data_IF_917915172786
#
_entry.id   IF_917915172786
#
_cell.length_a   1.000
_cell.length_b   1.000
_cell.length_c   1.000
_cell.angle_alpha   90.00
_cell.angle_beta   90.00
_cell.angle_gamma   90.00
#
_symmetry.space_group_name_H-M   'P 1'
#
loop_
_entity.id
_entity.type
_entity.pdbx_description
1 polymer ?
#
# COMPACT_ATOMS: atom_id res chain seq x y z
N UNK A 1 3.56 0.85 8.13
CA UNK A 1 4.38 -0.57 8.07
C UNK A 1 4.72 -0.31 9.40
N UNK A 2 3.78 -1.67 9.94
CA UNK A 2 4.53 -2.35 11.19
C UNK A 2 5.75 -3.31 11.03
N UNK A 3 6.93 -2.95 11.75
CA UNK A 3 7.61 -3.59 12.25
C UNK A 3 7.52 -4.79 13.21
N UNK A 4 7.54 -6.04 12.70
CA UNK A 4 7.36 -7.78 13.30
C UNK A 4 8.35 -8.51 12.88
N UNK A 5 8.77 -9.95 13.75
CA UNK A 5 9.31 -10.76 13.43
C UNK A 5 8.37 -12.12 12.96
N UNK A 6 8.55 -12.41 11.56
CA UNK A 6 7.68 -13.49 11.24
C UNK A 6 8.25 -14.77 11.09
N UNK A 7 9.27 -14.73 12.04
CA UNK A 7 9.37 -15.89 13.06
C UNK A 7 8.72 -16.39 14.16
N UNK A 8 8.23 -15.26 14.89
CA UNK A 8 7.14 -15.21 16.19
C UNK A 8 5.88 -15.82 16.34
N UNK A 9 5.71 -17.36 15.19
CA UNK A 9 4.49 -17.79 14.88
C UNK A 9 3.54 -17.48 15.87
N UNK A 10 3.31 -18.37 17.01
CA UNK A 10 2.62 -18.09 17.80
C UNK A 10 1.91 -16.64 18.77
N UNK A 11 3.40 -15.85 18.41
CA UNK A 11 3.15 -14.95 18.95
C UNK A 11 2.26 -13.49 17.92
N UNK A 12 2.31 -13.86 17.00
CA UNK A 12 1.45 -13.61 15.68
C UNK A 12 0.20 -13.61 15.81
N UNK A 13 -0.40 -14.94 16.25
CA UNK A 13 -1.76 -15.54 16.11
C UNK A 13 -2.22 -14.88 17.30
N UNK A 14 -1.43 -14.82 18.22
CA UNK A 14 -2.41 -13.98 19.74
C UNK A 14 -2.23 -12.48 19.93
N UNK A 15 -1.67 -11.77 18.47
CA UNK A 15 -1.52 -10.07 18.63
C UNK A 15 -2.72 -9.47 18.70
N UNK A 16 -3.22 -9.05 19.11
CA UNK A 16 -4.55 -8.37 18.54
C UNK A 16 -4.17 -7.06 18.90
N UNK A 17 -3.74 -6.63 17.13
CA UNK A 17 -3.71 -5.04 16.78
C UNK A 17 -4.47 -4.33 16.86
N UNK A 18 -4.42 -2.57 17.44
CA UNK A 18 -5.77 -1.92 17.35
C UNK A 18 -6.64 -1.98 15.84
N UNK A 19 -5.56 -1.86 14.67
CA UNK A 19 -6.51 -2.12 13.44
C UNK A 19 -7.01 -3.32 12.77
N UNK A 20 -7.31 -4.58 14.23
CA UNK A 20 -7.82 -5.80 13.80
C UNK A 20 -8.75 -5.74 13.24
N UNK A 21 -8.32 -6.32 11.89
CA UNK A 21 -9.88 -6.96 10.91
C UNK A 21 -10.75 -7.32 11.64
N UNK A 22 -10.04 -8.25 12.80
CA UNK A 22 -11.62 -8.71 13.40
C UNK A 22 -12.13 -7.94 14.24
N UNK A 23 -11.76 -7.03 14.91
CA UNK A 23 -12.48 -5.91 16.18
C UNK A 23 -13.50 -5.18 14.16
N UNK A 24 -13.18 -4.83 13.20
CA UNK A 24 -13.90 -4.01 12.20
C UNK A 24 -14.94 -5.11 12.10
N UNK A 25 -15.09 -6.33 11.73
CA UNK A 25 -15.99 -7.21 11.60
C UNK A 25 -16.77 -7.62 12.41
N UNK A 26 -16.39 -7.91 13.55
CA UNK A 26 -17.36 -8.14 15.15
C UNK A 26 -18.44 -7.99 14.77
N UNK A 27 -19.03 -6.83 15.10
CA UNK A 27 -20.24 -6.43 14.94
C UNK A 27 -21.20 -7.32 13.75
N UNK A 28 -20.34 -7.47 12.63
CA UNK A 28 -21.28 -7.80 11.30
C UNK A 28 -20.83 -9.47 11.76
N UNK A 29 -19.74 -10.06 12.28
CA UNK A 29 -19.98 -11.41 12.74
C UNK A 29 -20.82 -12.03 13.67
N UNK A 30 -21.29 -11.18 14.69
CA UNK A 30 -22.30 -11.22 15.83
C UNK A 30 -23.53 -11.60 14.95
N UNK A 31 -23.62 -10.39 14.16
CA UNK A 31 -25.16 -10.15 13.40
C UNK A 31 -25.51 -11.78 12.73
N UNK A 32 -24.46 -11.90 12.25
CA UNK A 32 -24.50 -12.99 11.09
C UNK A 32 -24.93 -13.96 11.61
N UNK A 33 -24.22 -14.57 12.92
CA UNK A 33 -24.25 -15.73 13.96
C UNK A 33 -25.91 -15.63 14.72
N UNK A 34 -26.10 -14.47 14.66
CA UNK A 34 -27.96 -14.35 15.02
C UNK A 34 -28.68 -14.74 14.29
N UNK A 35 -28.55 -13.77 13.04
CA UNK A 35 -29.39 -14.02 11.53
C UNK A 35 -29.41 -15.93 11.36
N UNK A 36 -27.80 -16.28 11.14
CA UNK A 36 -28.17 -18.41 11.26
C UNK A 36 -28.46 -18.66 12.10
N UNK A 37 -28.55 -18.37 13.53
CA UNK A 37 -28.87 -18.75 14.61
C UNK A 37 -30.73 -18.82 14.19
N UNK A 38 -31.25 -17.54 14.36
CA UNK A 38 -32.58 -17.35 13.86
C UNK A 38 -32.82 -18.78 12.64
N UNK A 39 -32.59 -18.37 11.72
CA UNK A 39 -32.75 -19.42 10.55
C UNK A 39 -32.75 -20.75 11.09
N UNK A 40 -31.97 -20.97 11.74
CA UNK A 40 -31.81 -22.86 12.36
C UNK A 40 -32.53 -22.67 13.13
N UNK A 41 -33.19 -22.35 14.18
CA UNK A 41 -34.46 -21.68 14.81
C UNK A 41 -35.73 -22.05 13.95
N UNK A 42 -35.82 -21.01 13.33
CA UNK A 42 -37.02 -21.56 12.28
C UNK A 42 -37.46 -22.23 11.49
N UNK A 43 -36.14 -23.21 10.89
CA UNK A 43 -36.14 -24.21 10.30
C UNK A 43 -37.01 -25.63 11.54
N UNK A 44 -36.16 -25.45 12.71
CA UNK A 44 -36.62 -26.82 13.36
C UNK A 44 -38.24 -26.19 13.83
N UNK A 45 -38.68 -25.21 13.85
CA UNK A 45 -39.68 -24.70 14.93
C UNK A 45 -40.92 -24.30 14.06
N UNK A 46 -40.96 -23.57 13.25
CA UNK A 46 -41.60 -22.85 12.36
C UNK A 46 -41.97 -24.02 11.01
N UNK A 47 -41.11 -24.08 10.75
CA UNK A 47 -41.03 -24.65 8.98
C UNK A 47 -40.21 -25.90 8.65
N UNK A 48 -40.50 -26.97 9.24
CA UNK A 48 -39.72 -28.20 9.66
C UNK A 48 -39.71 -28.69 8.30
N UNK A 49 -38.50 -29.39 8.06
CA UNK A 49 -38.07 -29.88 6.70
C UNK A 49 -38.43 -29.08 5.35
N UNK A 50 -38.35 -27.94 5.13
CA UNK A 50 -39.06 -26.87 4.26
C UNK A 50 -37.49 -26.70 3.64
N UNK A 51 -36.56 -26.46 4.62
CA UNK A 51 -35.46 -25.98 3.66
C UNK A 51 -34.73 -27.49 2.91
N UNK A 52 -34.70 -27.34 1.67
CA UNK A 52 -33.42 -28.55 1.15
C UNK A 52 -31.77 -28.03 0.71
N UNK A 53 -31.07 -28.60 1.28
CA UNK A 53 -29.81 -27.94 1.15
C UNK A 53 -29.16 -28.49 -0.40
N UNK A 54 -29.15 -27.14 -0.81
CA UNK A 54 -28.20 -26.65 -1.84
C UNK A 54 -26.76 -26.53 -1.76
N UNK A 55 -26.41 -27.13 -0.44
CA UNK A 55 -24.62 -26.68 0.12
C UNK A 55 -23.63 -27.26 -1.72
N UNK A 56 -23.65 -28.36 -2.43
CA UNK A 56 -23.22 -28.57 -3.78
C UNK A 56 -22.97 -26.90 -4.66
N UNK A 57 -24.41 -25.83 -4.43
CA UNK A 57 -24.47 -25.00 -5.50
C UNK A 57 -23.75 -23.93 -4.00
N UNK A 58 -23.28 -24.07 -3.27
CA UNK A 58 -22.63 -23.16 -2.63
C UNK A 58 -21.37 -23.31 -2.58
N UNK A 59 -21.04 -24.54 -2.78
CA UNK A 59 -19.43 -24.98 -2.81
C UNK A 59 -18.84 -24.43 -4.29
N UNK A 60 -19.67 -24.63 -5.49
CA UNK A 60 -19.37 -24.48 -6.74
C UNK A 60 -19.25 -22.34 -6.47
N UNK A 61 -19.59 -22.22 -6.02
CA UNK A 61 -20.07 -20.38 -5.89
C UNK A 61 -19.13 -20.18 -5.20
N UNK A 62 -18.64 -20.72 -4.14
CA UNK A 62 -17.42 -20.60 -2.89
C UNK A 62 -15.94 -20.74 -3.55
N UNK A 63 -15.98 -21.97 -5.04
CA UNK A 63 -14.92 -21.86 -5.37
C UNK A 63 -14.77 -20.77 -6.33
N UNK A 64 -15.77 -20.19 -7.08
CA UNK A 64 -15.51 -18.65 -8.09
C UNK A 64 -15.28 -17.43 -6.45
N UNK A 65 -16.00 -17.38 -5.91
CA UNK A 65 -15.60 -16.03 -5.14
C UNK A 65 -14.11 -15.85 -4.68
N UNK A 66 -13.37 -17.74 -4.15
CA UNK A 66 -12.35 -18.10 -3.79
C UNK A 66 -11.38 -17.48 -4.68
N UNK A 67 -11.35 -18.06 -5.94
CA UNK A 67 -10.42 -17.70 -7.26
C UNK A 67 -10.68 -15.93 -7.81
N UNK A 68 -11.49 -15.67 -7.42
CA UNK A 68 -11.88 -14.27 -7.69
C UNK A 68 -11.12 -13.16 -6.62
N UNK A 69 -11.39 -13.39 -5.43
CA UNK A 69 -10.82 -13.08 -3.96
C UNK A 69 -8.92 -13.48 -3.94
N UNK A 70 -8.69 -14.13 -4.84
CA UNK A 70 -7.29 -14.21 -5.13
C UNK A 70 -6.73 -13.53 -6.16
N UNK A 71 -7.27 -13.36 -7.23
CA UNK A 71 -6.62 -12.27 -8.56
C UNK A 71 -6.58 -10.90 -7.50
N UNK A 72 -8.18 -10.58 -6.93
CA UNK A 72 -8.51 -9.16 -6.15
C UNK A 72 -6.82 -9.16 -5.34
N UNK A 73 -6.44 -10.00 -4.58
CA UNK A 73 -5.55 -9.84 -3.67
C UNK A 73 -4.38 -9.61 -4.47
N UNK A 74 -3.88 -10.35 -5.39
CA UNK A 74 -2.39 -10.61 -6.23
C UNK A 74 -2.48 -9.00 -6.79
N UNK A 75 -3.16 -8.74 -7.86
CA UNK A 75 -3.21 -6.74 -7.82
C UNK A 75 -3.23 -6.09 -6.82
N UNK A 76 -3.88 -6.16 -5.62
CA UNK A 76 -3.36 -5.21 -5.05
C UNK A 76 -2.23 -5.09 -4.26
N UNK A 77 -1.37 -6.67 -4.35
CA UNK A 77 -0.29 -6.73 -4.14
C UNK A 77 0.34 -6.47 -4.63
N UNK A 78 0.09 -6.44 -6.16
CA UNK A 78 1.60 -5.77 -7.08
C UNK A 78 1.57 -4.46 -7.40
N UNK A 79 0.67 -3.61 -6.77
CA UNK A 79 0.22 -2.06 -6.59
C UNK A 79 1.05 -1.69 -5.86
N UNK A 80 1.30 -2.73 -4.14
CA UNK A 80 1.91 -2.40 -3.21
C UNK A 80 3.18 -2.37 -3.83
N UNK A 81 3.88 -3.64 -4.36
CA UNK A 81 4.96 -3.80 -4.58
C UNK A 81 5.78 -2.82 -5.56
N UNK A 82 4.63 -2.43 -6.68
CA UNK A 82 5.27 -1.50 -7.21
C UNK A 82 5.54 -0.32 -6.63
N UNK A 83 4.78 0.15 -5.57
CA UNK A 83 5.01 1.64 -4.77
C UNK A 83 6.62 1.34 -4.57
N UNK A 84 6.80 0.49 -3.62
CA UNK A 84 7.65 0.09 -3.18
C UNK A 84 8.84 -0.14 -3.88
N UNK A 85 9.08 -0.58 -4.79
CA UNK A 85 10.01 -0.21 -5.76
C UNK A 85 10.37 0.76 -6.39
N UNK A 86 9.37 1.73 -6.51
CA UNK A 86 9.63 3.17 -7.02
C UNK A 86 10.21 4.19 -5.96
N UNK A 87 9.86 4.04 -4.63
CA UNK A 87 10.36 4.18 -3.38
C UNK A 87 11.84 4.00 -2.84
N UNK A 88 12.29 2.69 -3.46
CA UNK A 88 13.64 2.02 -3.59
C UNK A 88 14.32 2.84 -4.82
N UNK A 89 13.87 2.77 -5.74
CA UNK A 89 14.83 3.79 -6.85
C UNK A 89 14.90 5.04 -6.94
N UNK A 90 14.32 5.92 -6.17
CA UNK A 90 13.94 7.15 -5.68
C UNK A 90 15.45 7.13 -4.40
N UNK A 91 15.42 6.40 -3.50
CA UNK A 91 16.37 6.03 -2.80
C UNK A 91 17.87 6.17 -3.39
N UNK A 92 17.83 5.29 -3.97
CA UNK A 92 19.43 4.53 -5.13
C UNK A 92 19.48 6.00 -5.71
N UNK A 93 18.55 6.26 -6.79
CA UNK A 93 19.19 7.81 -7.95
C UNK A 93 19.38 9.21 -6.68
N UNK A 94 18.89 9.15 -5.62
CA UNK A 94 19.01 10.58 -4.24
C UNK A 94 20.48 9.97 -3.64
N UNK A 95 20.78 8.91 -3.67
CA UNK A 95 22.06 8.36 -2.92
C UNK A 95 23.02 8.84 -4.20
N UNK A 96 22.90 8.10 -5.62
CA UNK A 96 24.04 7.76 -6.60
C UNK A 96 24.18 9.48 -7.40
N UNK A 97 22.99 10.20 -7.42
CA UNK A 97 23.33 11.82 -7.22
C UNK A 97 23.88 12.87 -6.31
N UNK A 98 24.01 12.37 -5.39
CA UNK A 98 25.07 13.18 -4.02
C UNK A 98 26.37 12.41 -4.27
N UNK A 99 26.34 10.77 -3.98
CA UNK A 99 28.21 10.30 -4.65
C UNK A 99 28.45 11.39 -5.68
N UNK A 100 27.82 11.29 -6.71
CA UNK A 100 28.18 12.05 -8.36
C UNK A 100 28.84 13.42 -7.46
N UNK A 101 27.68 14.15 -6.92
CA UNK A 101 28.17 16.15 -7.02
C UNK A 101 29.09 15.80 -5.92
N UNK A 102 29.31 14.92 -4.60
CA UNK A 102 30.02 14.99 -4.16
C UNK A 102 32.29 14.58 -4.41
N UNK A 103 31.37 13.66 -4.95
CA UNK A 103 33.09 13.51 -6.21
C UNK A 103 33.55 14.91 -7.02
N UNK A 104 32.62 15.14 -7.74
CA UNK A 104 32.42 16.65 -9.05
C UNK A 104 32.61 17.94 -8.70
N UNK A 105 32.16 18.09 -7.14
CA UNK A 105 32.02 19.42 -6.59
C UNK A 105 33.36 19.24 -4.99
N UNK A 106 34.20 20.64 -5.06
CA UNK A 106 35.25 20.84 -4.55
C UNK A 106 34.47 20.74 -2.67
N UNK A 107 35.60 20.19 -1.89
CA UNK A 107 35.11 20.47 -0.42
C UNK A 107 34.32 21.55 -0.04
N UNK A 108 33.35 21.85 0.50
CA UNK A 108 32.78 23.16 1.10
C UNK A 108 31.80 24.09 0.21
N UNK A 109 32.03 23.35 -0.80
CA UNK A 109 31.33 24.13 -2.13
C UNK A 109 29.93 24.36 -1.51
N UNK A 110 29.24 25.71 -1.70
CA UNK A 110 28.19 26.37 -1.33
C UNK A 110 26.73 25.63 -1.60
N UNK A 111 26.67 24.83 -3.26
CA UNK A 111 25.62 24.30 -3.55
C UNK A 111 25.56 23.05 -2.80
N UNK A 112 26.49 22.21 -2.20
CA UNK A 112 26.70 21.00 -2.03
C UNK A 112 25.21 21.19 -0.83
N UNK A 113 25.02 21.81 0.37
CA UNK A 113 24.26 21.48 1.18
C UNK A 113 22.57 22.48 0.97
N UNK A 114 22.78 22.92 -0.45
CA UNK A 114 21.59 23.44 -1.11
C UNK A 114 20.88 22.42 -1.58
N UNK A 115 21.67 21.80 -2.82
CA UNK A 115 20.90 20.26 -3.12
C UNK A 115 20.84 19.31 -2.35
N UNK A 116 21.49 19.16 -1.22
CA UNK A 116 21.33 17.94 -0.24
C UNK A 116 19.71 18.10 0.38
N UNK A 117 19.82 19.56 0.55
CA UNK A 117 18.20 20.31 0.95
C UNK A 117 17.23 20.07 -0.22
N UNK A 118 17.32 20.06 -1.20
CA UNK A 118 16.33 19.77 -2.81
C UNK A 118 16.16 18.64 -2.76
N UNK A 119 16.77 17.51 -2.77
CA UNK A 119 16.81 16.16 -2.66
C UNK A 119 16.19 15.51 -1.57
N UNK A 120 16.50 16.16 -0.40
CA UNK A 120 15.40 15.36 0.94
C UNK A 120 14.20 15.96 1.03
N UNK A 121 14.42 17.11 0.63
CA UNK A 121 12.25 18.19 0.28
C UNK A 121 11.87 17.69 -0.84
N UNK A 122 12.16 16.97 -1.66
CA UNK A 122 11.73 15.95 -2.55
C UNK A 122 11.08 15.23 -2.39
N UNK A 123 12.06 14.27 -1.56
CA UNK A 123 11.21 12.63 -1.01
C UNK A 123 9.77 13.44 -0.10
N UNK A 124 10.31 14.21 1.11
CA UNK A 124 8.84 15.26 1.89
C UNK A 124 8.19 15.64 0.71
N UNK A 125 8.14 16.26 -0.44
CA UNK A 125 7.01 16.97 -0.81
C UNK A 125 6.37 15.29 -1.46
N UNK A 126 7.36 14.38 -2.31
CA UNK A 126 6.05 13.57 -2.73
C UNK A 126 5.35 12.72 -1.67
N UNK A 127 5.92 12.13 -0.39
CA UNK A 127 4.71 11.76 0.57
C UNK A 127 3.39 12.05 0.90
N UNK A 128 3.52 13.52 0.74
CA UNK A 128 2.66 14.89 0.86
C UNK A 128 1.62 14.87 -0.44
N UNK A 129 2.32 15.01 -1.82
CA UNK A 129 1.99 15.29 -3.02
C UNK A 129 0.50 13.87 -2.91
N UNK A 130 1.08 12.33 -2.33
CA UNK A 130 0.92 10.90 -2.86
C UNK A 130 -0.55 10.94 -1.56
N UNK A 131 -0.50 11.72 -0.40
CA UNK A 131 -1.63 12.17 0.46
C UNK A 131 -2.59 13.30 0.38
N UNK A 132 -2.26 14.30 -0.14
CA UNK A 132 -3.30 15.10 -0.63
C UNK A 132 -3.74 14.92 -1.19
N UNK A 133 -5.64 15.56 -1.60
CA UNK A 133 -5.93 15.79 -2.52
C UNK A 133 -5.67 16.81 -3.67
N UNK A 134 -5.47 16.68 -4.85
CA UNK A 134 -4.86 17.42 -5.70
C UNK A 134 -5.06 18.17 -6.02
N UNK A 135 -3.65 19.25 -5.42
CA UNK A 135 -3.63 20.80 -4.89
C UNK A 135 -3.15 21.41 -6.51
N UNK A 136 -3.55 22.63 -6.52
CA UNK A 136 -3.55 23.25 -7.92
C UNK A 136 -1.95 23.46 -8.16
N UNK A 137 -1.23 23.34 -7.23
CA UNK A 137 0.57 23.36 -7.76
C UNK A 137 1.24 21.82 -7.38
N UNK A 138 1.99 21.45 -8.45
CA UNK A 138 2.63 20.41 -8.75
C UNK A 138 3.64 20.34 -7.74
N UNK A 139 4.18 20.43 -6.54
CA UNK A 139 5.39 21.04 -5.93
C UNK A 139 6.70 19.82 -6.50
N UNK A 140 6.31 18.45 -6.20
CA UNK A 140 7.69 17.79 -6.76
C UNK A 140 8.31 18.24 -7.94
N UNK A 141 7.49 18.39 -8.88
CA UNK A 141 8.19 18.59 -10.30
C UNK A 141 8.87 20.35 -10.36
N UNK A 142 8.36 20.94 -9.02
CA UNK A 142 9.14 22.05 -8.81
C UNK A 142 10.47 22.24 -8.08
N UNK A 143 10.44 20.86 -7.49
CA UNK A 143 11.42 20.88 -6.82
C UNK A 143 12.32 20.28 -7.54
N UNK A 144 12.38 18.96 -8.64
CA UNK A 144 13.03 18.64 -9.61
C UNK A 144 13.56 19.73 -10.48
N UNK A 145 12.53 20.54 -11.05
CA UNK A 145 12.63 21.86 -12.16
C UNK A 145 14.22 22.80 -11.73
N UNK A 146 13.74 22.75 -9.96
CA UNK A 146 15.17 22.95 -9.18
C UNK A 146 16.15 22.47 -9.45
N UNK A 147 16.35 21.07 -9.04
CA UNK A 147 17.43 20.66 -8.92
C UNK A 147 18.22 20.56 -10.79
N UNK A 148 17.59 20.50 -11.69
CA UNK A 148 17.55 20.54 -12.79
C UNK A 148 18.34 21.84 -12.98
N UNK A 149 17.80 23.22 -12.94
CA UNK A 149 18.26 24.06 -12.87
C UNK A 149 19.67 24.49 -12.17
N UNK A 150 19.84 24.10 -10.51
CA UNK A 150 20.88 24.15 -9.89
C UNK A 150 22.23 23.41 -10.46
N UNK A 151 21.81 22.39 -11.68
CA UNK A 151 22.92 21.71 -12.15
C UNK A 151 23.72 22.26 -13.28
N UNK A 152 22.79 22.58 -13.74
CA UNK A 152 22.78 23.95 -15.53
C UNK A 152 23.47 24.99 -14.76
N UNK A 153 23.28 25.74 -13.70
CA UNK A 153 24.05 26.64 -13.07
C UNK A 153 25.42 26.22 -12.44
N UNK A 154 25.56 25.24 -12.19
CA UNK A 154 26.77 24.84 -12.16
C UNK A 154 27.69 24.54 -13.22
N UNK A 155 27.43 24.00 -13.92
CA UNK A 155 27.59 23.50 -15.48
C UNK A 155 28.16 25.08 -16.34
N UNK A 156 27.12 26.15 -15.83
CA UNK A 156 27.34 27.25 -16.69
C UNK A 156 28.75 28.38 -15.99
N UNK A 157 28.62 28.13 -15.07
CA UNK A 157 29.65 28.03 -14.07
C UNK A 157 31.03 27.68 -13.92
N UNK A 158 31.33 26.73 -14.48
CA UNK A 158 32.15 25.40 -14.90
C UNK A 158 32.60 24.55 -13.84
N UNK A 159 32.01 24.77 -12.95
CA UNK A 159 32.34 24.18 -11.29
C UNK A 159 31.09 22.35 -12.01
N UNK A 160 30.73 22.13 -13.05
CA UNK A 160 30.34 21.21 -13.35
C UNK A 160 31.04 20.82 -15.14
N UNK A 161 31.40 19.86 -15.47
CA UNK A 161 31.39 19.75 -17.17
C UNK A 161 30.34 19.30 -17.93
N UNK A 162 30.27 19.27 -19.08
CA UNK A 162 29.52 18.65 -19.78
C UNK A 162 28.90 17.57 -20.22
N UNK A 163 30.23 16.54 -19.97
CA UNK A 163 30.19 14.84 -19.50
C UNK A 163 29.99 14.48 -18.09
N UNK A 164 29.94 15.17 -16.95
CA UNK A 164 29.43 15.18 -15.81
C UNK A 164 27.99 15.35 -15.33
N UNK A 165 27.39 16.65 -16.00
CA UNK A 165 26.29 17.14 -16.37
C UNK A 165 25.22 15.70 -16.60
N UNK A 166 26.04 15.11 -18.18
CA UNK A 166 25.54 14.09 -18.55
C UNK A 166 25.77 12.63 -17.61
N UNK A 167 26.33 12.22 -17.06
CA UNK A 167 26.47 11.61 -15.79
C UNK A 167 25.18 11.52 -14.68
N UNK A 168 25.17 12.82 -14.46
CA UNK A 168 24.15 13.20 -13.39
C UNK A 168 22.76 13.27 -13.94
N UNK A 169 22.47 13.12 -15.52
CA UNK A 169 20.90 13.54 -15.89
C UNK A 169 20.43 12.01 -15.37
N UNK A 170 20.83 10.77 -15.70
CA UNK A 170 19.80 9.52 -15.25
C UNK A 170 19.47 9.54 -13.86
N UNK A 171 19.96 9.81 -13.20
CA UNK A 171 19.76 9.94 -11.71
C UNK A 171 19.17 11.30 -11.39
N UNK A 172 18.90 12.41 -12.32
CA UNK A 172 18.12 13.41 -11.71
C UNK A 172 16.86 12.93 -12.48
N UNK A 173 16.69 12.58 -13.72
CA UNK A 173 15.37 12.24 -14.33
C UNK A 173 14.51 10.90 -13.77
N UNK A 174 15.78 10.11 -12.79
CA UNK A 174 14.41 9.08 -12.05
C UNK A 174 13.76 9.79 -11.06
N UNK A 175 13.83 11.33 -10.92
CA UNK A 175 13.09 11.68 -9.94
C UNK A 175 11.81 12.15 -10.22
N UNK A 176 11.69 12.74 -11.93
CA UNK A 176 10.38 12.81 -12.70
C UNK A 176 9.80 11.20 -12.14
N UNK A 177 10.47 10.17 -13.13
CA UNK A 177 10.28 8.95 -13.36
C UNK A 177 9.25 8.53 -12.22
N UNK A 178 9.69 8.46 -10.73
CA UNK A 178 9.51 7.71 -9.77
C UNK A 178 8.05 8.56 -9.06
N UNK A 179 7.94 9.92 -9.52
CA UNK A 179 6.61 11.10 -9.18
C UNK A 179 5.93 10.25 -10.06
N UNK A 180 5.52 9.75 -11.79
CA UNK A 180 4.92 9.75 -12.66
C UNK A 180 4.18 8.33 -12.63
N UNK A 181 5.40 7.69 -12.02
CA UNK A 181 4.80 6.05 -11.51
C UNK A 181 4.17 6.19 -10.24
N UNK A 182 4.62 6.87 -9.20
CA UNK A 182 3.89 6.28 -8.01
C UNK A 182 1.84 7.50 -8.55
N UNK A 183 2.06 8.41 -9.43
CA UNK A 183 0.95 9.25 -9.81
C UNK A 183 -0.09 8.23 -10.44
N UNK A 184 0.39 7.58 -11.39
CA UNK A 184 0.00 6.56 -12.21
C UNK A 184 -0.85 4.90 -10.72
N UNK A 185 0.01 4.92 -9.45
CA UNK A 185 -0.58 3.95 -8.62
C UNK A 185 -2.08 4.84 -8.78
N UNK A 186 -1.82 5.84 -7.75
CA UNK A 186 -2.32 6.79 -7.04
C UNK A 186 -3.48 7.02 -7.93
N UNK A 187 -3.76 7.31 -9.09
CA UNK A 187 -4.57 7.78 -10.19
C UNK A 187 -5.19 6.83 -10.80
N UNK A 188 -4.73 5.71 -10.81
CA UNK A 188 -5.76 4.38 -11.48
C UNK A 188 -5.86 3.54 -10.72
N UNK A 189 -6.74 3.66 -9.84
CA UNK A 189 -7.50 2.64 -9.11
C UNK A 189 -7.46 1.22 -9.64
N UNK A 190 -7.86 0.21 -9.26
CA UNK A 190 -8.45 -1.24 -9.55
C UNK A 190 -10.22 -1.13 -10.04
N UNK A 191 -10.45 -1.12 -11.11
CA UNK A 191 -11.87 -0.45 -11.63
C UNK A 191 -13.13 -1.20 -10.51
N UNK A 192 -13.94 -0.01 -10.64
CA UNK A 192 -15.14 0.44 -9.30
C UNK A 192 -15.36 -1.11 -9.63
N UNK A 193 -16.18 -1.41 -11.26
CA UNK A 193 -16.82 -2.59 -11.38
C UNK A 193 -16.37 -3.87 -10.41
N UNK A 194 -15.33 -3.93 -11.02
CA UNK A 194 -14.86 -5.17 -10.15
C UNK A 194 -14.79 -5.16 -8.85
N UNK A 195 -14.55 -3.94 -7.50
CA UNK A 195 -14.23 -4.28 -6.36
C UNK A 195 -15.56 -4.21 -5.99
N UNK A 196 -16.62 -3.46 -6.84
CA UNK A 196 -18.39 -3.25 -6.26
C UNK A 196 -19.13 -4.72 -6.88
N UNK A 197 -18.50 -5.34 -7.59
CA UNK A 197 -18.87 -6.56 -8.08
C UNK A 197 -18.83 -7.76 -6.69
N UNK A 198 -17.41 -8.06 -6.53
CA UNK A 198 -16.89 -8.68 -5.59
C UNK A 198 -17.51 -8.66 -4.18
N UNK A 199 -17.89 -7.30 -3.80
CA UNK A 199 -18.30 -7.11 -2.22
C UNK A 199 -20.01 -7.52 -2.32
N UNK A 200 -20.36 -7.10 -3.47
CA UNK A 200 -22.12 -7.88 -3.60
C UNK A 200 -21.92 -8.85 -3.53
N UNK A 201 -20.99 -9.64 -4.80
CA UNK A 201 -21.51 -10.94 -4.40
C UNK A 201 -20.72 -11.83 -2.91
N UNK A 202 -19.60 -11.52 -2.37
CA UNK A 202 -19.82 -11.86 -1.09
C UNK A 202 -20.90 -11.51 0.36
N UNK A 203 -21.30 -10.29 -0.36
CA UNK A 203 -22.56 -10.05 0.51
C UNK A 203 -24.00 -11.56 0.62
N UNK A 204 -23.91 -11.44 -1.02
CA UNK A 204 -24.90 -12.51 -1.14
C UNK A 204 -24.84 -13.92 -0.95
N UNK A 205 -23.75 -14.12 -1.00
CA UNK A 205 -22.77 -15.77 -0.84
C UNK A 205 -23.33 -15.59 0.75
N UNK A 206 -22.71 -14.88 1.58
CA UNK A 206 -22.90 -15.17 3.19
C UNK A 206 -24.41 -15.16 3.24
N UNK A 207 -25.20 -14.27 3.04
CA UNK A 207 -26.59 -14.03 3.73
C UNK A 207 -27.32 -15.35 3.14
N UNK A 208 -26.75 -15.42 1.76
CA UNK A 208 -28.19 -17.32 1.29
C UNK A 208 -27.24 -18.35 1.99
N UNK A 209 -25.93 -18.16 2.44
CA UNK A 209 -25.20 -19.49 2.97
C UNK A 209 -26.41 -20.25 4.43
N UNK A 210 -26.80 -19.81 5.26
CA UNK A 210 -27.51 -20.14 6.54
C UNK A 210 -29.02 -21.01 5.73
N UNK A 211 -29.58 -20.67 4.54
CA UNK A 211 -30.98 -21.12 4.02
C UNK A 211 -30.08 -22.25 3.83
N UNK A 212 -28.95 -22.81 3.23
CA UNK A 212 -28.40 -24.39 2.67
C UNK A 212 -28.13 -24.84 3.33
N UNK A 213 -27.59 -24.53 4.67
CA UNK A 213 -26.61 -25.53 5.18
C UNK A 213 -27.49 -25.78 6.67
N UNK A 214 -28.23 -25.22 7.20
CA UNK A 214 -29.01 -25.12 8.27
C UNK A 214 -29.55 -27.18 7.55
N UNK A 215 -30.04 -27.38 7.13
CA UNK A 215 -30.61 -28.35 6.84
C UNK A 215 -29.77 -29.87 7.05
N UNK A 216 -28.10 -29.43 6.68
CA UNK A 216 -27.02 -30.25 7.21
C UNK A 216 -26.58 -30.21 8.89
N UNK A 217 -26.53 -28.69 9.33
CA UNK A 217 -25.48 -28.37 9.77
C UNK A 217 -26.55 -28.31 11.60
N UNK A 218 -27.43 -27.78 11.28
CA UNK A 218 -28.17 -27.17 12.17
C UNK A 218 -27.92 -26.23 12.85
N UNK A 219 -28.09 -25.86 14.43
CA UNK A 219 -27.69 -24.68 14.64
C UNK A 219 -25.99 -24.50 14.51
N UNK A 220 -24.85 -25.63 14.32
CA UNK A 220 -23.63 -25.60 13.65
C UNK A 220 -23.31 -24.30 12.58
N UNK A 221 -24.38 -24.11 11.34
CA UNK A 221 -24.26 -23.10 10.61
C UNK A 221 -24.20 -21.75 11.02
N UNK A 222 -24.52 -21.20 12.44
CA UNK A 222 -24.14 -20.21 12.96
C UNK A 222 -23.11 -20.19 13.09
N UNK A 223 -21.77 -21.00 13.72
CA UNK A 223 -20.63 -20.74 13.42
C UNK A 223 -19.66 -20.74 12.07
N UNK A 224 -20.12 -21.84 11.39
CA UNK A 224 -19.72 -22.38 10.16
C UNK A 224 -19.61 -20.53 8.86
N UNK A 225 -21.13 -20.48 9.10
CA UNK A 225 -20.93 -19.29 8.41
C UNK A 225 -20.33 -18.09 8.65
N UNK A 226 -20.39 -17.64 10.14
CA UNK A 226 -19.31 -16.36 10.25
C UNK A 226 -18.42 -16.75 10.29
N UNK A 227 -17.42 -18.33 10.81
CA UNK A 227 -16.09 -18.17 10.26
C UNK A 227 -15.93 -17.95 8.47
N UNK A 228 -16.85 -18.82 7.74
CA UNK A 228 -16.49 -18.51 6.29
C UNK A 228 -16.57 -17.09 6.05
N UNK A 229 -17.50 -16.21 6.57
CA UNK A 229 -17.90 -14.73 6.38
C UNK A 229 -16.22 -14.21 7.14
N UNK A 230 -15.91 -14.48 7.89
CA UNK A 230 -14.70 -13.47 8.74
C UNK A 230 -13.94 -13.60 7.44
N UNK A 231 -13.17 -15.45 6.80
CA UNK A 231 -12.62 -15.45 6.28
C UNK A 231 -12.45 -14.70 4.35
N UNK A 232 -13.25 -14.57 4.07
CA UNK A 232 -14.12 -13.96 3.00
C UNK A 232 -13.58 -12.73 3.24
N UNK A 233 -13.96 -12.42 4.26
CA UNK A 233 -14.10 -10.27 4.21
C UNK A 233 -12.96 -9.92 4.63
N UNK A 234 -11.97 -10.74 5.54
CA UNK A 234 -10.47 -10.54 6.01
C UNK A 234 -10.19 -10.56 4.72
N UNK A 235 -9.70 -11.40 3.80
CA UNK A 235 -9.21 -11.28 2.21
C UNK A 235 -9.49 -10.19 1.99
N UNK A 236 -10.71 -9.55 1.71
CA UNK A 236 -11.05 -8.55 0.78
C UNK A 236 -10.64 -7.32 1.27
N UNK A 237 -10.57 -7.13 2.88
CA UNK A 237 -10.27 -6.13 3.60
C UNK A 237 -8.49 -6.03 3.22
N UNK A 238 -7.74 -7.32 3.50
CA UNK A 238 -6.33 -6.50 3.44
C UNK A 238 -6.18 -6.58 1.96
N UNK A 239 -6.66 -7.19 1.02
CA UNK A 239 -6.55 -6.55 -0.64
C UNK A 239 -6.92 -4.72 -0.74
N UNK A 240 -7.96 -4.76 0.13
CA UNK A 240 -8.69 -3.39 -0.21
C UNK A 240 -7.44 -2.08 1.09
N UNK A 241 -6.74 -2.73 1.96
CA UNK A 241 -5.38 -1.65 2.47
C UNK A 241 -4.92 -1.71 1.78
N UNK A 242 -4.15 -2.61 0.86
CA UNK A 242 -2.90 -2.44 0.41
C UNK A 242 -2.84 -1.84 -0.64
N UNK A 243 -4.06 -1.84 -1.39
CA UNK A 243 -4.59 -1.41 -3.15
C UNK A 243 -3.91 -0.13 -3.34
N UNK A 244 -4.13 0.74 -2.06
CA UNK A 244 -3.49 1.76 -1.88
C UNK A 244 -2.22 2.29 -1.01
N UNK A 245 -1.00 2.45 -1.40
CA UNK A 245 0.08 1.70 -0.67
C UNK A 245 0.79 3.33 -0.28
N UNK A 246 0.14 4.41 -0.04
CA UNK A 246 0.77 5.59 0.11
C UNK A 246 -0.40 6.62 1.17
N UNK A 247 -0.91 5.77 1.21
CA UNK A 247 -2.09 6.36 2.82
C UNK A 247 -1.44 6.44 3.99
N UNK A 248 -2.17 6.49 5.30
CA UNK A 248 -1.69 6.43 6.69
C UNK A 248 -2.31 5.29 7.22
N UNK A 249 -2.44 4.29 6.76
CA UNK A 249 -3.23 3.21 6.98
C UNK A 249 -1.91 1.97 7.78
N UNK A 250 -2.44 1.06 8.42
CA UNK A 250 -1.02 0.11 9.30
C UNK A 250 -0.32 -0.36 8.21
N UNK A 251 -0.74 -0.96 7.09
CA UNK A 251 0.54 -1.96 5.88
C UNK A 251 0.90 -1.07 5.29
N UNK A 252 0.46 0.54 4.93
CA UNK A 252 1.21 1.37 4.03
C UNK A 252 2.47 1.59 4.16
N UNK A 253 3.09 1.92 3.15
CA UNK A 253 4.10 2.31 2.98
C UNK A 253 4.87 2.91 3.89
N UNK A 254 6.10 2.79 4.64
CA UNK A 254 6.51 3.90 5.91
C UNK A 254 7.04 4.84 4.25
N UNK A 255 6.65 5.80 3.87
CA UNK A 255 7.30 6.95 3.15
C UNK A 255 7.50 7.70 3.62
N UNK A 256 7.60 8.41 4.86
CA UNK A 256 7.83 9.81 5.83
C UNK A 256 8.71 8.53 6.38
N UNK A 257 9.20 7.48 6.66
CA UNK A 257 10.36 7.04 7.00
C UNK A 257 11.88 6.63 6.11
N UNK A 258 11.23 6.62 4.77
CA UNK A 258 12.08 6.93 3.38
C UNK A 258 12.22 7.89 3.41
N UNK A 259 11.48 8.78 3.69
CA UNK A 259 11.86 10.55 2.80
C UNK A 259 12.82 10.87 4.18
N UNK A 260 13.01 10.62 5.06
CA UNK A 260 13.46 10.89 6.55
C UNK A 260 15.11 10.45 6.06
N UNK A 261 15.71 9.19 6.04
CA UNK A 261 16.57 7.87 5.35
C UNK A 261 16.90 8.92 4.39
N UNK A 262 16.57 8.98 3.39
CA UNK A 262 17.09 9.79 2.38
C UNK A 262 17.65 10.92 2.44
N UNK A 263 17.00 12.04 3.43
CA UNK A 263 17.39 13.39 3.74
C UNK A 263 18.15 13.17 5.08
N UNK A 264 19.06 12.44 5.74
CA UNK A 264 19.76 12.42 6.33
C UNK A 264 21.15 11.62 5.79
N UNK A 265 21.08 10.76 5.13
CA UNK A 265 22.08 10.11 3.63
C UNK A 265 22.81 11.22 2.75
N UNK A 266 21.91 11.72 2.25
CA UNK A 266 22.24 12.68 1.82
C UNK A 266 23.22 14.16 2.09
N UNK A 267 22.56 14.10 3.29
CA UNK A 267 23.07 15.32 4.03
C UNK A 267 24.45 15.05 4.25
N UNK A 268 24.73 13.21 5.04
CA UNK A 268 25.74 12.76 5.01
C UNK A 268 27.17 13.00 4.21
N UNK A 269 26.61 12.25 3.28
CA UNK A 269 27.45 12.56 1.76
C UNK A 269 27.77 13.59 1.68
N UNK A 270 26.77 14.65 1.48
CA UNK A 270 27.39 15.79 0.74
C UNK A 270 28.09 16.53 1.96
N UNK A 271 27.93 16.22 2.99
CA UNK A 271 28.64 17.27 4.24
C UNK A 271 30.28 16.56 4.31
N UNK A 272 30.61 15.05 4.09
CA UNK A 272 31.77 14.75 4.17
C UNK A 272 33.02 15.62 3.85
N UNK A 273 32.86 16.53 3.06
CA UNK A 273 33.69 17.78 2.55
C UNK A 273 33.76 19.30 3.86
N UNK A 274 33.30 18.48 4.67
CA UNK A 274 34.02 20.20 5.76
C UNK A 274 34.88 19.58 6.64
N UNK A 275 36.18 20.39 6.81
CA UNK A 275 37.21 20.31 7.40
C UNK A 275 36.19 19.73 8.86
N UNK A 276 36.83 18.93 9.44
CA UNK A 276 36.62 18.44 11.10
C UNK A 276 37.22 19.68 11.54
N UNK A 277 35.97 20.38 12.26
CA UNK A 277 36.61 21.78 13.13
C UNK A 277 37.58 21.56 14.47
#
# INVERSE_FOLDING_TARGET
MISYDPKSWWGLIFKFHKSDTFRRLLPAMLSLALFSAGIAYADRHLLPNQLKSTTALHALLGFVISMLLVFRTNTAYERWWEGRRLWGSLTNASRNLALKLDAFLPSGHPSRPQIAGLIGAYADSLTRHLRAAATAEHRPNRIAAQLFAETARLRDRGDLSGDQLLCLNPDLSAFAEVCGGCERIQKTPIPYSYSLFLKKFIFLYIVSMPFCFVPEFHYWTALITTLVFYVLASLELIAEEIENPFGEDANDLPTDDIAASIRLRVRELLARGEPER
#
